data_IF_111275326425
#
_entry.id   IF_111275326425
#
_cell.length_a   1.000
_cell.length_b   1.000
_cell.length_c   1.000
_cell.angle_alpha   90.00
_cell.angle_beta   90.00
_cell.angle_gamma   90.00
#
_symmetry.space_group_name_H-M   'P 1'
#
loop_
_entity.id
_entity.type
_entity.pdbx_description
1 polymer ?
#
# COMPACT_ATOMS: atom_id res chain seq x y z
N UNK A 1 -0.59 22.17 2.53
CA UNK A 1 0.25 22.35 1.45
C UNK A 1 -0.10 23.21 0.56
N UNK A 2 -1.66 22.80 0.31
CA UNK A 2 -1.76 23.68 -1.23
C UNK A 2 -1.47 25.22 -0.80
N UNK A 3 -2.31 25.94 0.38
CA UNK A 3 -2.32 27.39 0.51
C UNK A 3 -0.26 27.53 0.68
N UNK A 4 0.27 26.94 1.03
CA UNK A 4 1.80 26.83 1.52
C UNK A 4 2.70 26.77 0.48
N UNK A 5 2.21 25.92 0.08
CA UNK A 5 3.31 25.53 -1.66
C UNK A 5 3.81 26.38 -2.85
N UNK A 6 4.29 25.61 -3.70
CA UNK A 6 4.50 26.87 -4.77
C UNK A 6 3.39 27.41 -5.58
N UNK A 7 2.66 26.82 -5.55
CA UNK A 7 1.48 27.54 -6.50
C UNK A 7 1.00 28.87 -5.46
N UNK A 8 0.85 28.81 -4.67
CA UNK A 8 1.00 30.23 -3.77
C UNK A 8 1.09 31.10 -2.61
N UNK A 9 2.11 30.28 -2.11
CA UNK A 9 3.10 31.51 -0.67
C UNK A 9 4.72 30.86 -0.64
N UNK A 10 4.88 29.41 -2.25
CA UNK A 10 6.45 29.47 -2.30
C UNK A 10 7.38 28.99 -0.99
N UNK A 11 6.41 29.01 0.04
CA UNK A 11 7.36 28.32 1.41
C UNK A 11 8.11 27.13 1.66
N UNK A 12 7.23 26.51 1.33
CA UNK A 12 7.26 24.50 1.31
C UNK A 12 7.51 24.45 -0.67
N UNK A 13 8.70 24.37 -0.92
CA UNK A 13 9.27 23.85 -1.78
C UNK A 13 9.82 22.18 -1.96
N UNK A 14 8.64 21.09 -2.37
CA UNK A 14 9.21 19.67 -1.65
C UNK A 14 10.75 18.89 -2.61
N UNK A 15 10.71 19.92 -4.25
CA UNK A 15 12.15 19.99 -4.81
C UNK A 15 13.43 20.37 -4.06
N UNK A 16 13.19 20.80 -2.96
CA UNK A 16 14.78 21.56 -2.67
C UNK A 16 14.87 20.81 -1.25
N UNK A 17 14.11 19.80 -0.84
CA UNK A 17 14.38 18.71 0.09
C UNK A 17 14.82 17.45 -0.40
N UNK A 18 15.24 17.49 -2.02
CA UNK A 18 15.57 16.32 -2.01
C UNK A 18 15.53 14.70 -1.23
N UNK A 19 16.72 14.13 -1.52
CA UNK A 19 17.06 12.38 -0.10
C UNK A 19 15.77 13.11 1.50
N UNK A 20 15.63 14.05 1.76
CA UNK A 20 15.30 13.91 3.05
C UNK A 20 13.87 14.04 2.79
N UNK A 21 13.09 14.46 1.64
CA UNK A 21 11.85 13.94 1.48
C UNK A 21 11.68 12.11 1.90
N UNK A 22 12.55 11.61 0.75
CA UNK A 22 12.32 9.98 0.85
C UNK A 22 12.52 9.56 2.09
N UNK A 23 13.28 10.45 2.85
CA UNK A 23 13.53 9.67 4.72
C UNK A 23 12.38 10.19 5.21
N UNK A 24 11.44 11.01 5.45
CA UNK A 24 10.65 11.76 5.96
C UNK A 24 9.35 10.22 5.45
N UNK A 25 9.33 10.26 4.55
CA UNK A 25 8.14 9.86 3.88
C UNK A 25 8.50 8.12 4.49
N UNK A 26 9.70 7.96 3.95
CA UNK A 26 9.61 6.25 4.68
C UNK A 26 9.47 6.54 6.24
N UNK A 27 10.15 7.26 6.78
CA UNK A 27 9.85 7.43 8.65
C UNK A 27 8.65 7.30 8.65
N UNK A 28 7.41 8.15 8.08
CA UNK A 28 6.28 8.22 8.22
C UNK A 28 5.57 6.99 8.09
N UNK A 29 5.78 6.54 7.08
CA UNK A 29 4.70 5.56 6.82
C UNK A 29 5.31 3.90 7.35
N UNK A 30 6.63 4.23 8.25
CA UNK A 30 7.18 3.28 9.28
C UNK A 30 6.25 3.61 10.46
N UNK A 31 5.91 4.63 11.08
CA UNK A 31 5.23 4.53 12.69
C UNK A 31 4.06 4.47 12.04
N UNK A 32 3.20 5.31 11.05
CA UNK A 32 1.67 4.70 10.35
C UNK A 32 1.57 3.33 10.36
N UNK A 33 2.35 2.49 9.97
CA UNK A 33 2.05 1.00 9.96
C UNK A 33 1.84 0.64 11.34
N UNK A 34 3.02 0.75 12.05
CA UNK A 34 3.11 0.57 13.56
C UNK A 34 2.39 1.05 14.30
N UNK A 35 1.68 2.18 13.96
CA UNK A 35 0.82 2.95 14.83
C UNK A 35 -0.64 1.65 14.59
N UNK A 36 -0.88 1.72 13.24
CA UNK A 36 -2.20 0.92 13.04
C UNK A 36 -2.11 -0.67 13.75
N UNK A 37 -1.11 -1.13 13.41
CA UNK A 37 -0.54 -2.67 14.45
C UNK A 37 -0.55 -2.93 15.44
N UNK A 38 -0.30 -1.98 16.14
CA UNK A 38 -0.82 -1.95 17.66
C UNK A 38 -1.97 -1.68 17.82
N UNK A 39 -2.83 -1.09 17.31
CA UNK A 39 -4.34 -0.90 17.77
C UNK A 39 -4.99 -1.89 17.41
N UNK A 40 -4.57 -2.93 16.23
CA UNK A 40 -5.37 -4.23 16.25
C UNK A 40 -5.52 -5.21 17.29
N UNK A 41 -6.52 -5.66 17.16
CA UNK A 41 -6.99 -6.61 18.79
C UNK A 41 -6.67 -8.07 18.09
N UNK A 42 -5.60 -8.81 18.12
CA UNK A 42 -4.96 -9.93 17.41
C UNK A 42 -6.63 -11.23 17.73
N UNK A 43 -6.75 -11.10 18.86
CA UNK A 43 -8.42 -12.46 19.25
C UNK A 43 -9.57 -12.34 18.07
N UNK A 44 -9.68 -10.91 17.55
CA UNK A 44 -10.99 -10.63 16.99
C UNK A 44 -10.09 -11.09 15.65
N UNK A 45 -9.21 -10.53 15.44
CA UNK A 45 -8.71 -10.64 13.89
C UNK A 45 -9.24 -11.95 13.66
N UNK A 46 -8.78 -13.22 14.58
CA UNK A 46 -8.27 -14.91 14.34
C UNK A 46 -9.97 -15.49 14.15
N UNK A 47 -10.83 -14.52 15.14
CA UNK A 47 -12.03 -14.85 14.50
C UNK A 47 -12.76 -14.29 13.70
N UNK A 48 -12.68 -13.12 12.88
CA UNK A 48 -13.18 -12.93 11.62
C UNK A 48 -12.21 -13.36 10.48
N UNK A 49 -11.04 -13.75 10.72
CA UNK A 49 -10.14 -14.26 9.50
C UNK A 49 -10.92 -14.91 8.15
N UNK A 50 -11.51 -15.46 8.28
CA UNK A 50 -12.54 -15.70 6.77
C UNK A 50 -12.96 -14.25 6.29
N UNK A 51 -13.25 -13.85 6.57
CA UNK A 51 -14.00 -12.43 6.05
C UNK A 51 -12.76 -11.85 5.64
N UNK A 52 -12.11 -11.44 6.20
CA UNK A 52 -10.92 -10.65 6.43
C UNK A 52 -9.40 -11.15 4.87
N UNK A 53 -9.69 -12.14 4.88
CA UNK A 53 -8.94 -13.02 4.06
C UNK A 53 -9.53 -12.75 2.55
N UNK A 54 -10.99 -12.37 2.86
CA UNK A 54 -11.54 -12.98 1.39
C UNK A 54 -11.54 -11.47 0.88
N UNK A 55 -11.98 -9.99 2.03
CA UNK A 55 -11.60 -8.87 1.45
C UNK A 55 -10.42 -8.48 0.83
N UNK A 56 -9.22 -8.93 1.94
CA UNK A 56 -7.46 -9.36 1.03
C UNK A 56 -7.50 -10.00 0.07
N UNK A 57 -8.21 -10.75 -0.65
CA UNK A 57 -7.63 -11.62 -1.31
C UNK A 57 -8.45 -10.95 -3.29
N UNK A 58 -9.43 -11.52 -2.94
CA UNK A 58 -10.69 -10.82 -3.74
C UNK A 58 -11.17 -9.61 -3.79
N UNK A 59 -11.36 -9.23 -2.75
CA UNK A 59 -11.71 -7.69 -3.00
C UNK A 59 -10.50 -6.51 -3.27
N UNK A 60 -9.14 -6.69 -2.80
CA UNK A 60 -8.23 -6.04 -3.73
C UNK A 60 -7.73 -6.67 -4.98
N UNK A 61 -8.06 -8.13 -5.58
CA UNK A 61 -7.96 -8.51 -6.97
C UNK A 61 -8.66 -7.98 -7.81
N UNK A 62 -10.04 -7.63 -7.26
CA UNK A 62 -11.39 -6.99 -8.09
C UNK A 62 -11.41 -5.57 -8.24
N UNK A 63 -10.40 -4.83 -6.67
CA UNK A 63 -10.65 -3.14 -7.08
C UNK A 63 -9.14 -2.84 -7.99
N UNK A 64 -7.88 -3.76 -7.85
CA UNK A 64 -6.82 -3.93 -8.70
C UNK A 64 -7.48 -3.96 -10.10
N UNK A 65 -7.98 -4.54 -10.67
CA UNK A 65 -8.23 -5.37 -11.55
C UNK A 65 -9.25 -4.27 -12.36
N UNK A 66 -10.14 -3.98 -11.74
CA UNK A 66 -11.17 -2.62 -11.82
C UNK A 66 -10.64 -1.53 -12.29
N UNK A 67 -9.64 -0.70 -10.94
CA UNK A 67 -8.66 0.10 -11.20
C UNK A 67 -8.21 0.46 -12.51
N UNK A 68 -6.99 -0.74 -13.31
CA UNK A 68 -6.41 -0.78 -14.16
C UNK A 68 -7.40 -0.71 -15.56
N UNK A 69 -8.45 -1.92 -15.50
CA UNK A 69 -9.35 -1.81 -16.48
C UNK A 69 -9.69 0.14 -17.06
N UNK A 70 -10.06 0.41 -15.73
CA UNK A 70 -11.12 1.90 -15.58
C UNK A 70 -10.01 2.73 -16.10
N UNK A 71 -8.64 2.70 -15.73
CA UNK A 71 -7.67 3.86 -16.37
C UNK A 71 -7.61 3.32 -17.72
N UNK A 72 -7.38 2.19 -18.32
CA UNK A 72 -6.88 2.02 -19.39
C UNK A 72 -8.42 2.13 -20.60
N UNK A 73 -9.73 2.15 -20.07
CA UNK A 73 -10.40 2.10 -20.50
C UNK A 73 -10.92 4.13 -21.04
N UNK A 74 -10.96 5.12 -19.35
CA UNK A 74 -11.17 6.36 -19.28
C UNK A 74 -10.18 7.44 -20.05
N UNK A 75 -8.48 6.70 -19.52
CA UNK A 75 -7.66 6.86 -19.62
C UNK A 75 -6.73 7.24 -20.86
N UNK A 76 -6.75 5.89 -21.58
CA UNK A 76 -6.23 5.65 -22.81
C UNK A 76 -4.90 4.92 -22.47
N UNK A 77 -4.46 4.79 -21.19
CA UNK A 77 -3.02 4.55 -20.76
C UNK A 77 -2.59 3.35 -21.01
N UNK A 78 -1.24 3.19 -21.52
CA UNK A 78 -0.88 1.63 -21.60
C UNK A 78 -0.79 1.21 -20.52
N UNK A 79 -0.81 -0.32 -20.44
CA UNK A 79 -1.11 -1.31 -19.46
C UNK A 79 0.22 -0.92 -18.23
N UNK A 80 0.54 -1.35 -18.80
CA UNK A 80 2.03 -0.75 -16.68
C UNK A 80 1.14 0.25 -16.07
N UNK A 81 1.15 1.36 -17.20
CA UNK A 81 0.58 2.72 -16.12
C UNK A 81 -0.47 2.60 -15.91
N UNK A 82 -1.60 1.91 -16.38
CA UNK A 82 -2.99 1.30 -15.80
C UNK A 82 -2.79 0.37 -14.67
N UNK A 83 -1.97 -0.75 -14.87
CA UNK A 83 -1.49 -1.28 -13.57
C UNK A 83 -1.32 -0.86 -12.54
N UNK A 84 -0.42 0.15 -12.74
CA UNK A 84 0.38 1.24 -11.33
C UNK A 84 -0.55 1.46 -10.92
N UNK A 85 -1.67 2.12 -11.36
CA UNK A 85 -2.75 2.96 -10.82
C UNK A 85 -3.74 2.46 -10.25
N UNK A 86 -4.10 1.03 -10.69
CA UNK A 86 -4.89 0.12 -10.02
C UNK A 86 -4.55 -0.60 -8.71
N UNK A 87 -3.05 -0.52 -8.73
CA UNK A 87 -2.43 -0.90 -7.44
C UNK A 87 -2.34 -0.03 -6.40
N UNK A 88 -2.07 2.01 -6.85
CA UNK A 88 -2.34 2.65 -6.12
C UNK A 88 -3.65 2.42 -5.20
N UNK A 89 -4.53 2.74 -6.01
CA UNK A 89 -5.94 2.68 -6.00
C UNK A 89 -6.57 1.48 -5.02
N UNK A 90 -6.23 0.78 -4.68
CA UNK A 90 -6.50 -0.42 -3.73
C UNK A 90 -6.20 0.00 -2.70
N UNK A 91 -5.28 1.03 -1.59
CA UNK A 91 -5.08 1.13 -0.55
C UNK A 91 -6.41 2.13 -0.37
N UNK A 92 -6.97 1.55 0.94
CA UNK A 92 -7.62 2.27 1.74
C UNK A 92 -7.68 2.59 3.27
N UNK A 93 -7.50 3.92 3.26
CA UNK A 93 -6.94 4.85 4.40
C UNK A 93 -7.78 4.06 5.82
N UNK A 94 -7.26 3.77 6.88
CA UNK A 94 -8.36 3.74 8.13
C UNK A 94 -8.28 4.93 9.19
N UNK A 95 -8.32 6.42 8.60
CA UNK A 95 -7.67 7.04 9.28
C UNK A 95 -9.21 7.70 8.92
N UNK A 96 -10.18 7.75 8.17
CA UNK A 96 -11.35 8.71 8.11
C UNK A 96 -12.35 7.38 8.48
N UNK A 97 -12.22 5.91 8.75
CA UNK A 97 -12.90 5.37 8.78
C UNK A 97 -13.06 4.88 10.56
N UNK A 98 -12.14 4.69 11.53
CA UNK A 98 -12.38 4.27 12.50
C UNK A 98 -12.77 5.41 13.11
N UNK A 99 -12.36 7.05 13.01
CA UNK A 99 -13.46 7.80 13.78
C UNK A 99 -14.53 7.53 13.47
N UNK A 100 -15.04 7.47 11.97
CA UNK A 100 -16.50 7.41 12.31
C UNK A 100 -17.34 6.04 13.18
N UNK A 101 -16.41 5.39 13.10
CA UNK A 101 -17.12 3.68 13.64
C UNK A 101 -17.22 4.41 14.81
N UNK A 102 -16.19 4.66 15.96
CA UNK A 102 -16.80 5.38 17.43
C UNK A 102 -17.59 6.09 17.37
N UNK A 103 -17.64 6.69 16.34
CA UNK A 103 -19.09 7.77 16.57
C UNK A 103 -20.63 7.22 16.07
N UNK A 104 -20.83 6.28 15.35
CA UNK A 104 -21.98 5.30 14.98
C UNK A 104 -22.19 3.78 15.73
N UNK A 105 -23.28 3.54 16.05
CA UNK A 105 -23.15 2.35 16.43
C UNK A 105 -23.17 1.25 15.86
N UNK A 106 -22.00 0.70 15.53
CA UNK A 106 -22.07 -0.59 14.80
C UNK A 106 -21.74 -1.96 15.47
N UNK A 107 -22.26 -3.01 14.84
CA UNK A 107 -21.90 -4.08 15.45
C UNK A 107 -20.71 -4.52 15.41
N UNK A 108 -20.52 -4.88 16.68
CA UNK A 108 -18.11 -4.91 16.75
C UNK A 108 -18.30 -6.03 16.24
N UNK A 109 -18.78 -6.84 15.24
CA UNK A 109 -18.24 -7.77 13.99
C UNK A 109 -17.86 -6.91 12.89
N UNK A 110 -18.75 -6.24 12.20
CA UNK A 110 -18.26 -5.50 11.29
C UNK A 110 -17.38 -4.22 11.66
N UNK A 111 -17.32 -3.99 13.10
CA UNK A 111 -16.31 -2.89 13.31
C UNK A 111 -14.81 -3.62 13.19
N UNK A 112 -14.77 -4.45 13.82
CA UNK A 112 -13.29 -5.44 14.19
C UNK A 112 -12.45 -5.75 12.38
N UNK A 113 -13.74 -6.01 11.91
CA UNK A 113 -13.37 -6.57 10.26
C UNK A 113 -13.31 -5.11 9.56
N UNK A 114 -13.31 -4.56 9.59
CA UNK A 114 -12.98 -2.95 9.09
C UNK A 114 -12.29 -2.46 9.29
N UNK A 115 -11.69 -2.30 11.12
CA UNK A 115 -10.09 -1.98 11.48
C UNK A 115 -9.19 -2.97 10.97
N UNK A 116 -9.24 -4.05 10.56
CA UNK A 116 -8.45 -5.03 10.35
C UNK A 116 -8.54 -4.86 9.00
N UNK A 117 -9.16 -4.93 8.36
CA UNK A 117 -9.27 -4.31 6.50
C UNK A 117 -8.60 -2.96 6.26
N UNK A 118 -8.52 -1.77 7.14
CA UNK A 118 -8.58 -0.81 6.44
C UNK A 118 -6.58 -0.85 6.85
N UNK A 119 -6.18 -1.77 8.63
CA UNK A 119 -4.94 -1.41 9.03
C UNK A 119 -4.01 -2.41 7.60
N UNK A 120 -4.72 -3.38 7.33
CA UNK A 120 -3.88 -4.89 6.89
C UNK A 120 -4.02 -4.16 5.06
N UNK A 121 -4.73 -3.96 4.76
CA UNK A 121 -4.63 -2.81 3.42
C UNK A 121 -3.41 -2.22 3.39
N UNK A 122 -3.73 -1.17 3.89
CA UNK A 122 -2.79 -0.41 4.39
C UNK A 122 -1.30 -0.96 3.79
N UNK A 123 -1.15 -1.69 5.01
CA UNK A 123 0.17 -2.53 4.68
C UNK A 123 0.55 -3.08 3.51
N UNK A 124 -0.23 -3.86 3.39
CA UNK A 124 -0.11 -4.41 1.79
C UNK A 124 0.24 -3.97 0.89
N UNK A 125 -0.90 -3.15 0.76
CA UNK A 125 -1.41 -2.01 -0.62
C UNK A 125 -0.09 -1.33 -0.69
N UNK A 126 0.69 -0.64 0.01
CA UNK A 126 1.85 0.19 0.08
C UNK A 126 3.16 -1.20 -0.39
N UNK A 127 3.50 -2.46 0.18
CA UNK A 127 4.22 -3.31 -0.48
C UNK A 127 3.78 -3.67 -2.02
N UNK A 128 2.68 -3.97 -2.51
CA UNK A 128 2.19 -3.97 -4.11
C UNK A 128 2.48 -2.96 -4.64
N UNK A 129 2.14 -1.67 -4.32
CA UNK A 129 2.26 -0.48 -5.18
C UNK A 129 3.63 -0.22 -5.49
N UNK A 130 4.94 -0.38 -4.11
CA UNK A 130 6.50 -0.29 -4.42
C UNK A 130 6.74 -1.68 -5.62
N UNK A 131 6.42 -2.28 -5.12
CA UNK A 131 7.02 -3.32 -6.14
C UNK A 131 6.48 -3.41 -7.60
N UNK A 132 4.88 -2.79 -7.77
CA UNK A 132 4.64 -2.63 -9.16
C UNK A 132 5.35 -1.34 -9.61
N UNK A 133 5.59 -0.42 -8.80
CA UNK A 133 6.57 0.87 -9.46
C UNK A 133 8.03 0.43 -9.35
N UNK A 134 8.34 -0.17 -9.20
CA UNK A 134 9.90 -0.86 -9.32
C UNK A 134 9.71 -1.79 -10.20
N UNK A 135 9.19 -2.49 -10.54
CA UNK A 135 8.97 -3.45 -11.78
C UNK A 135 8.07 -2.01 -13.36
N UNK A 136 8.04 -1.39 -12.76
CA UNK A 136 7.79 -0.54 -13.99
C UNK A 136 9.26 0.55 -14.16
N UNK A 137 10.02 0.77 -13.28
CA UNK A 137 11.13 1.58 -13.16
C UNK A 137 12.09 0.65 -13.77
N UNK A 138 12.08 -0.10 -13.33
CA UNK A 138 12.97 -1.44 -14.23
C UNK A 138 12.43 -2.48 -14.37
N UNK A 139 12.49 -2.88 -15.64
CA UNK A 139 11.72 -4.00 -16.69
C UNK A 139 12.32 -5.40 -16.48
N UNK A 140 13.92 -5.19 -16.58
CA UNK A 140 14.61 -6.20 -15.77
C UNK A 140 14.09 -7.52 -15.13
N UNK A 141 13.48 -8.54 -15.60
CA UNK A 141 13.02 -9.67 -15.40
C UNK A 141 14.51 -10.31 -14.45
N UNK A 142 15.42 -9.74 -14.78
CA UNK A 142 16.50 -10.46 -13.72
C UNK A 142 17.07 -10.39 -12.30
N UNK A 143 15.98 -9.68 -11.93
CA UNK A 143 16.32 -9.28 -10.23
C UNK A 143 15.48 -10.64 -9.01
N UNK A 144 14.76 -11.43 -9.94
CA UNK A 144 14.16 -12.15 -9.08
C UNK A 144 15.31 -13.84 -9.33
N UNK A 145 15.58 -13.67 -10.52
CA UNK A 145 16.75 -14.55 -11.22
C UNK A 145 17.89 -14.69 -10.08
N UNK A 146 18.77 -13.50 -10.48
CA UNK A 146 19.99 -13.03 -10.17
C UNK A 146 20.25 -13.56 -8.07
N UNK A 147 18.69 -13.12 -7.45
CA UNK A 147 18.84 -13.19 -6.28
C UNK A 147 18.95 -14.51 -5.70
N UNK A 148 18.33 -15.59 -6.09
CA UNK A 148 18.28 -16.93 -6.24
C UNK A 148 19.62 -17.81 -7.04
N UNK A 149 20.47 -16.76 -8.31
CA UNK A 149 21.82 -17.35 -8.25
C UNK A 149 23.07 -16.91 -7.32
N UNK A 150 22.61 -15.79 -7.03
CA UNK A 150 23.83 -14.92 -6.02
C UNK A 150 23.47 -16.05 -4.27
N UNK A 151 22.90 -16.40 -4.15
CA UNK A 151 22.23 -17.48 -2.54
C UNK A 151 22.80 -18.58 -3.16
N UNK A 152 22.85 -19.17 -4.42
CA UNK A 152 23.81 -20.65 -4.45
C UNK A 152 25.02 -20.43 -4.63
N UNK A 153 25.67 -19.69 -5.63
CA UNK A 153 27.12 -19.09 -5.87
C UNK A 153 27.84 -18.54 -4.48
N UNK A 154 26.90 -18.07 -3.57
CA UNK A 154 27.89 -17.71 -2.25
C UNK A 154 28.03 -19.39 -1.72
N UNK A 155 26.54 -20.06 -1.73
CA UNK A 155 26.50 -21.33 -0.51
C UNK A 155 28.45 -22.42 -1.06
N UNK A 156 28.53 -22.31 -2.50
CA UNK A 156 28.83 -23.19 -3.04
C UNK A 156 30.67 -22.94 -3.14
N UNK A 157 31.24 -21.89 -3.04
CA UNK A 157 32.10 -21.24 -2.97
C UNK A 157 32.87 -21.13 -1.62
N UNK A 158 33.05 -22.00 -0.66
CA UNK A 158 33.61 -22.44 0.74
C UNK A 158 33.59 -23.60 1.14
N UNK A 159 34.23 -24.13 0.33
CA UNK A 159 34.59 -25.93 0.83
C UNK A 159 36.08 -26.09 0.13
#
# INVERSE_FOLDING_TARGET
MLLLGPDVLGVVQPETMGSALQILVGFAVAVILFEGGLNLNLRRIRREAGVIRQLLTVGVLVTAVGGAFAARLFMGWEWTHSILFGTLVIVTGPTVITPLLRRIKVVHRVESVLEAEGVLIDAVGVVIAVVALEVMIQPTGESLASGSLSILSTAWGRA
#
